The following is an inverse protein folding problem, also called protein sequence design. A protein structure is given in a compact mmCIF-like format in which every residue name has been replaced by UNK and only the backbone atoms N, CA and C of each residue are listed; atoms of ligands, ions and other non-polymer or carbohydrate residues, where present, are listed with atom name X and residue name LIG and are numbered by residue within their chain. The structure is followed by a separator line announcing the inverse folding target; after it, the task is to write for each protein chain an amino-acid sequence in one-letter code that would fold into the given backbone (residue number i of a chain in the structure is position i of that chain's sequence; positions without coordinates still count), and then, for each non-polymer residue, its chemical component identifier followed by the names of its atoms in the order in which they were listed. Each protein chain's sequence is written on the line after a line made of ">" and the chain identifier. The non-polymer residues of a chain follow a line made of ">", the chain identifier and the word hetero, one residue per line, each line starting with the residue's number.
data_IF_934615804653
#
_entry.id   IF_934615804653
#
_cell.length_a   1.000
_cell.length_b   1.000
_cell.length_c   1.000
_cell.angle_alpha   90.00
_cell.angle_beta   90.00
_cell.angle_gamma   90.00
#
_symmetry.space_group_name_H-M   'P 1'
#
loop_
_entity.id
_entity.type
_entity.pdbx_description
1 polymer ?
#
# COMPACT_ATOMS: atom_id res chain seq x y z
N UNK A 1 -21.99 15.84 -30.56
CA UNK A 1 -22.99 15.25 -29.93
C UNK A 1 -22.27 14.05 -30.66
N UNK A 2 -20.67 13.04 -30.71
CA UNK A 2 -20.34 12.82 -31.24
C UNK A 2 -20.33 11.59 -30.32
N UNK A 3 -20.35 10.05 -30.22
CA UNK A 3 -19.87 8.51 -29.83
C UNK A 3 -18.68 8.36 -29.16
N UNK A 4 -19.25 8.40 -27.75
CA UNK A 4 -18.10 8.06 -26.54
C UNK A 4 -18.37 6.61 -27.28
N UNK A 5 -17.40 6.15 -27.62
CA UNK A 5 -17.56 4.45 -28.05
C UNK A 5 -17.46 3.89 -26.95
N UNK A 6 -18.01 2.24 -27.43
CA UNK A 6 -18.51 1.90 -26.41
C UNK A 6 -17.18 0.72 -25.39
N UNK A 7 -16.51 0.97 -25.55
CA UNK A 7 -14.53 1.10 -24.95
C UNK A 7 -15.17 1.27 -23.27
N UNK A 8 -15.82 2.69 -22.77
CA UNK A 8 -15.48 3.08 -21.67
C UNK A 8 -16.73 2.42 -20.95
N UNK A 9 -17.42 1.23 -21.58
CA UNK A 9 -18.74 1.01 -20.68
C UNK A 9 -18.18 -0.68 -20.12
N UNK A 10 -16.54 -0.82 -20.48
CA UNK A 10 -16.05 -2.31 -19.92
C UNK A 10 -15.50 -1.83 -18.54
N UNK A 11 -14.98 -0.47 -18.31
CA UNK A 11 -14.95 -0.27 -17.26
C UNK A 11 -15.24 -0.11 -15.75
N UNK A 12 -16.36 -0.66 -15.65
CA UNK A 12 -17.25 -1.08 -14.40
C UNK A 12 -17.59 -2.44 -14.11
N UNK A 13 -16.68 -3.13 -13.87
CA UNK A 13 -17.34 -4.63 -12.61
C UNK A 13 -17.03 -5.95 -13.37
N UNK A 14 -16.28 -6.65 -12.76
CA UNK A 14 -16.15 -8.12 -12.92
C UNK A 14 -14.71 -8.42 -12.57
N UNK A 15 -14.82 -8.81 -11.38
CA UNK A 15 -14.10 -10.30 -10.84
C UNK A 15 -14.47 -11.15 -11.48
N UNK A 16 -14.34 -11.42 -12.61
CA UNK A 16 -15.13 -12.55 -13.54
C UNK A 16 -14.35 -13.45 -14.28
N UNK A 17 -14.38 -14.60 -14.25
CA UNK A 17 -13.31 -15.48 -15.11
C UNK A 17 -13.33 -15.74 -16.56
N UNK A 18 -13.19 -14.47 -17.26
CA UNK A 18 -13.17 -14.32 -18.43
C UNK A 18 -11.80 -15.22 -19.26
N UNK A 19 -12.07 -16.14 -20.01
CA UNK A 19 -11.27 -17.30 -20.52
C UNK A 19 -10.81 -16.40 -22.10
N UNK A 20 -9.39 -16.06 -22.03
CA UNK A 20 -8.72 -15.42 -23.21
C UNK A 20 -9.01 -16.25 -24.62
N UNK A 21 -8.68 -16.11 -25.55
CA UNK A 21 -8.77 -16.78 -27.20
C UNK A 21 -8.06 -17.90 -26.80
N UNK A 22 -7.25 -18.31 -25.88
CA UNK A 22 -6.19 -19.61 -26.09
C UNK A 22 -6.91 -20.96 -24.66
N UNK A 23 -8.20 -20.21 -24.27
CA UNK A 23 -8.21 -21.12 -23.36
C UNK A 23 -8.05 -20.56 -21.56
N UNK A 24 -6.81 -20.31 -21.58
CA UNK A 24 -6.18 -19.47 -20.48
C UNK A 24 -7.08 -18.73 -19.54
N UNK A 25 -6.47 -18.29 -18.17
CA UNK A 25 -7.35 -17.51 -17.64
C UNK A 25 -6.83 -15.91 -17.47
N UNK A 26 -7.36 -14.88 -17.69
CA UNK A 26 -6.68 -13.60 -18.38
C UNK A 26 -5.84 -12.98 -17.14
N UNK A 27 -5.63 -13.59 -15.92
CA UNK A 27 -4.58 -13.45 -14.79
C UNK A 27 -3.83 -14.20 -14.90
N UNK A 28 -3.90 -15.32 -15.38
CA UNK A 28 -2.55 -16.54 -16.08
C UNK A 28 -1.46 -16.24 -16.78
N UNK A 29 -2.41 -15.06 -17.71
CA UNK A 29 -1.64 -13.88 -18.87
C UNK A 29 -1.21 -12.73 -18.68
N UNK A 30 -0.97 -12.06 -17.18
CA UNK A 30 -1.49 -10.51 -16.92
C UNK A 30 0.11 -10.50 -17.31
N UNK A 31 0.32 -9.54 -17.78
CA UNK A 31 1.53 -9.17 -18.76
C UNK A 31 1.96 -7.90 -17.29
N UNK A 32 3.44 -8.12 -16.51
CA UNK A 32 4.03 -7.57 -15.46
C UNK A 32 4.60 -8.75 -14.87
N UNK A 33 5.04 -8.14 -13.80
CA UNK A 33 5.68 -8.63 -12.68
C UNK A 33 4.73 -9.21 -11.41
N UNK A 34 3.69 -8.16 -11.61
CA UNK A 34 2.93 -8.24 -10.60
C UNK A 34 2.24 -10.01 -9.84
N UNK A 35 2.73 -10.41 -8.61
CA UNK A 35 2.22 -11.60 -7.94
C UNK A 35 0.32 -11.36 -8.29
N UNK A 36 0.01 -12.11 -8.69
CA UNK A 36 -1.96 -12.19 -8.22
C UNK A 36 -1.79 -13.71 -7.73
N UNK A 37 -3.06 -13.11 -7.20
CA UNK A 37 -3.50 -14.37 -6.23
C UNK A 37 -5.05 -14.22 -6.00
N UNK A 38 -5.47 -15.35 -5.15
CA UNK A 38 -6.98 -15.19 -5.07
C UNK A 38 -7.96 -15.30 -6.43
N UNK A 39 -7.66 -15.61 -7.31
CA UNK A 39 -8.48 -16.12 -8.64
C UNK A 39 -8.15 -14.77 -8.85
N UNK A 40 -7.52 -14.39 -9.06
CA UNK A 40 -7.50 -12.15 -9.77
C UNK A 40 -7.75 -11.43 -8.64
N UNK A 41 -8.54 -11.64 -7.62
CA UNK A 41 -8.41 -10.62 -6.62
C UNK A 41 -7.79 -9.90 -5.70
N UNK A 42 -6.34 -10.45 -5.62
CA UNK A 42 -5.32 -9.76 -5.30
C UNK A 42 -4.55 -9.55 -5.85
N UNK A 43 -3.96 -8.51 -6.18
CA UNK A 43 -2.64 -8.12 -6.93
C UNK A 43 -1.61 -7.23 -6.32
N UNK A 44 -0.25 -7.48 -6.25
CA UNK A 44 0.52 -7.17 -5.59
C UNK A 44 1.94 -6.91 -6.29
N UNK A 45 2.67 -6.14 -5.92
CA UNK A 45 4.00 -6.07 -6.39
C UNK A 45 4.85 -7.61 -5.95
N UNK A 46 6.28 -7.64 -7.04
CA UNK A 46 6.74 -8.52 -7.37
C UNK A 46 7.69 -9.32 -6.04
N UNK A 47 8.35 -7.90 -5.03
CA UNK A 47 8.87 -9.08 -4.11
C UNK A 47 8.14 -8.51 -2.76
N UNK A 48 7.87 -9.19 -1.78
CA UNK A 48 7.52 -9.57 -0.60
C UNK A 48 8.56 -9.39 0.62
N UNK A 49 9.97 -9.18 0.40
CA UNK A 49 10.66 -9.44 1.40
C UNK A 49 10.85 -7.79 1.82
N UNK A 50 10.72 -6.60 1.92
CA UNK A 50 10.22 -5.95 2.86
C UNK A 50 9.38 -5.97 3.28
N UNK A 51 7.94 -6.55 2.85
CA UNK A 51 6.48 -6.55 3.53
C UNK A 51 7.15 -7.52 4.39
N UNK A 52 7.35 -8.88 4.22
CA UNK A 52 7.44 -9.91 5.29
C UNK A 52 8.17 -9.55 6.48
N UNK A 53 9.34 -8.53 6.36
CA UNK A 53 9.92 -7.90 7.17
C UNK A 53 9.58 -7.06 8.07
N UNK A 54 8.80 -6.35 6.93
CA UNK A 54 7.46 -4.76 8.27
C UNK A 54 6.42 -5.96 8.73
N UNK A 55 5.66 -6.65 8.78
CA UNK A 55 4.84 -7.52 8.96
C UNK A 55 5.94 -8.05 10.42
N UNK A 56 6.77 -8.96 9.94
CA UNK A 56 7.89 -9.82 11.43
C UNK A 56 7.57 -8.23 12.31
N UNK A 57 8.51 -7.20 12.33
CA UNK A 57 9.33 -6.64 13.13
C UNK A 57 7.83 -6.14 14.05
N UNK A 58 6.19 -5.78 13.16
CA UNK A 58 5.14 -5.03 13.68
C UNK A 58 4.91 -6.15 14.36
N UNK A 59 4.63 -6.87 14.19
CA UNK A 59 3.78 -8.47 15.34
C UNK A 59 4.98 -8.39 16.26
N UNK A 60 6.20 -8.56 16.27
CA UNK A 60 7.28 -8.92 17.00
C UNK A 60 7.15 -7.57 18.64
N UNK A 61 7.39 -6.15 17.57
CA UNK A 61 6.83 -5.29 18.54
C UNK A 61 5.74 -4.75 19.89
N UNK A 62 4.79 -5.40 18.96
CA UNK A 62 3.80 -5.82 19.36
C UNK A 62 3.27 -6.70 20.66
N UNK A 63 4.35 -8.12 20.33
CA UNK A 63 4.02 -8.96 21.47
C UNK A 63 5.25 -8.84 22.30
N UNK A 64 6.03 -7.85 22.32
CA UNK A 64 7.15 -6.87 23.44
C UNK A 64 6.28 -6.57 24.02
N UNK A 65 5.55 -5.34 23.54
CA UNK A 65 4.29 -4.49 24.26
C UNK A 65 3.27 -5.34 24.77
N UNK A 66 3.09 -6.48 24.77
CA UNK A 66 2.30 -7.08 25.28
C UNK A 66 2.71 -7.68 26.74
N UNK A 67 3.71 -8.17 26.17
CA UNK A 67 4.01 -9.14 26.90
C UNK A 67 5.14 -8.47 28.10
N UNK A 68 5.54 -7.23 28.20
CA UNK A 68 6.11 -6.67 29.15
C UNK A 68 5.29 -5.77 29.99
N UNK A 69 4.87 -4.52 28.82
CA UNK A 69 3.77 -3.38 29.09
C UNK A 69 2.52 -3.56 29.45
N UNK A 70 1.91 -3.59 28.41
CA UNK A 70 0.51 -3.65 28.72
C UNK A 70 0.12 -4.92 29.65
N UNK A 71 0.48 -5.87 30.59
CA UNK A 71 -0.35 -6.78 31.32
C UNK A 71 0.15 -6.15 32.69
N UNK A 72 1.34 -5.15 32.45
CA UNK A 72 1.38 -4.61 33.84
C UNK A 72 0.03 -3.14 33.78
N UNK A 73 -0.14 -2.69 32.76
CA UNK A 73 -1.31 -1.55 33.12
C UNK A 73 -2.86 -2.31 33.31
N UNK A 74 -3.74 -1.22 33.21
CA UNK A 74 -5.14 -1.60 33.10
C UNK A 74 -5.92 -2.86 31.84
N UNK A 75 -6.16 -4.07 31.97
CA UNK A 75 -6.79 -4.25 31.13
C UNK A 75 -7.45 -4.14 29.74
N UNK A 76 -8.26 -2.80 30.15
CA UNK A 76 -8.34 -1.94 28.93
C UNK A 76 -7.69 -1.50 28.12
N UNK A 77 -5.83 -1.49 28.43
CA UNK A 77 -5.26 -0.85 27.60
C UNK A 77 -4.91 -2.69 26.44
N UNK A 78 -4.99 -3.52 26.77
CA UNK A 78 -5.40 -4.20 26.15
C UNK A 78 -5.78 -4.46 24.86
N UNK A 79 -7.41 -4.31 25.14
CA UNK A 79 -8.09 -4.20 24.29
C UNK A 79 -8.44 -3.17 23.44
N UNK A 80 -7.74 -2.13 23.78
CA UNK A 80 -7.48 -0.69 22.61
C UNK A 80 -6.56 -1.26 22.04
N UNK A 81 -5.50 -1.88 22.32
CA UNK A 81 -4.12 -2.01 21.75
C UNK A 81 -4.33 -3.25 20.71
N UNK A 82 -5.25 -4.10 20.75
CA UNK A 82 -5.78 -5.42 19.61
C UNK A 82 -6.56 -4.23 18.48
N UNK A 83 -7.91 -3.25 19.08
CA UNK A 83 -8.59 -2.60 18.04
C UNK A 83 -7.64 -1.92 16.86
N UNK A 84 -6.55 -0.91 17.59
CA UNK A 84 -5.76 -0.12 16.83
C UNK A 84 -4.96 -1.06 15.96
N UNK A 85 -4.41 -1.99 16.24
CA UNK A 85 -3.73 -2.97 15.41
C UNK A 85 -4.57 -3.89 14.28
N UNK A 86 -5.95 -4.00 14.61
CA UNK A 86 -6.26 -5.01 13.62
C UNK A 86 -7.05 -3.85 12.42
N UNK A 87 -6.85 -2.76 13.15
CA UNK A 87 -7.44 -1.15 11.94
C UNK A 87 -5.80 -1.04 11.21
N UNK A 88 -5.26 -0.99 11.77
CA UNK A 88 -3.51 -0.37 10.99
C UNK A 88 -3.52 -2.20 10.23
N UNK A 89 -3.80 -2.88 10.35
CA UNK A 89 -3.65 -4.29 9.39
C UNK A 89 -4.22 -4.67 8.54
N UNK A 90 -5.64 -4.09 8.98
CA UNK A 90 -6.62 -4.24 7.93
C UNK A 90 -6.17 -2.81 6.36
N UNK A 91 -5.47 -1.91 7.14
CA UNK A 91 -5.36 -0.72 6.45
C UNK A 91 -4.05 -1.17 5.47
N UNK A 92 -3.84 -1.66 5.98
CA UNK A 92 -1.95 -2.25 5.06
C UNK A 92 -2.51 -3.32 4.78
N UNK A 93 -3.19 -4.47 4.63
CA UNK A 93 -3.70 -5.60 3.55
C UNK A 93 -4.24 -4.99 2.65
N UNK A 94 -5.29 -4.01 2.49
CA UNK A 94 -6.16 -3.34 1.81
C UNK A 94 -5.24 -2.39 1.14
N UNK A 95 -4.15 -1.81 1.31
CA UNK A 95 -3.26 -1.31 0.32
C UNK A 95 -2.31 -1.73 0.01
N UNK A 96 -1.53 -2.80 0.46
CA UNK A 96 -0.80 -4.07 -0.14
C UNK A 96 -1.70 -4.97 -1.21
N UNK A 97 -3.02 -5.35 -1.42
CA UNK A 97 -3.25 -6.43 -2.11
C UNK A 97 -4.81 -6.17 -3.26
N UNK A 98 -4.65 -4.64 -2.74
CA UNK A 98 -5.71 -4.08 -3.88
C UNK A 98 -5.00 -3.50 -5.47
N UNK A 99 -5.88 -3.93 -6.37
CA UNK A 99 -5.27 -3.32 -8.15
C UNK A 99 -5.04 -1.46 -7.98
N UNK A 100 -3.85 -0.97 -7.68
CA UNK A 100 -3.64 0.44 -7.77
C UNK A 100 -4.51 1.29 -8.92
N UNK A 101 -4.51 0.27 -10.01
CA UNK A 101 -4.91 1.24 -11.07
C UNK A 101 -4.38 0.89 -12.13
N UNK A 102 -3.62 -0.36 -12.46
CA UNK A 102 -2.81 -1.08 -13.78
C UNK A 102 -3.89 -0.85 -14.95
N UNK A 103 -2.71 -0.42 -15.75
CA UNK A 103 -3.89 0.28 -17.26
C UNK A 103 -3.57 -1.13 -18.17
N UNK A 104 -4.47 -1.72 -19.35
CA UNK A 104 -4.08 -2.91 -20.20
C UNK A 104 -3.36 -2.53 -20.68
N UNK A 105 -2.23 -3.11 -21.23
CA UNK A 105 -1.60 -2.75 -22.26
C UNK A 105 -2.18 -3.48 -23.55
N UNK A 106 -1.81 -2.67 -25.16
CA UNK A 106 -2.22 -2.68 -26.11
C UNK A 106 -1.29 -3.51 -27.21
N UNK A 107 -2.13 -4.39 -27.91
CA UNK A 107 -1.21 -4.75 -29.34
C UNK A 107 -0.42 -3.37 -29.76
N UNK A 108 0.72 -3.56 -29.93
CA UNK A 108 1.55 -2.74 -30.75
C UNK A 108 0.89 -2.06 -31.77
N UNK A 109 0.29 -0.69 -32.27
CA UNK A 109 -0.71 -0.30 -33.14
C UNK A 109 0.86 -1.14 -34.64
N UNK A 110 -0.03 -1.73 -35.87
CA UNK A 110 0.55 -1.72 -37.32
C UNK A 110 1.59 -0.45 -37.13
N UNK A 111 2.54 0.04 -38.70
CA UNK A 111 3.28 0.79 -38.71
C UNK A 111 2.45 1.64 -39.72
N UNK A 112 0.88 1.33 -39.81
CA UNK A 112 0.06 1.79 -40.69
C UNK A 112 -0.92 3.49 -39.73
N UNK A 113 -1.01 2.74 -38.05
CA UNK A 113 -1.43 3.73 -37.73
C UNK A 113 -0.88 4.73 -36.99
N UNK A 114 0.46 5.10 -37.55
CA UNK A 114 1.62 6.49 -36.67
C UNK A 114 1.06 7.69 -36.94
N UNK A 115 -0.56 8.34 -36.44
CA UNK A 115 -0.89 9.24 -36.87
C UNK A 115 -0.07 10.43 -35.24
N UNK A 116 -0.61 11.71 -35.46
CA UNK A 116 -0.42 12.46 -34.40
C UNK A 116 -0.41 11.97 -33.12
N UNK A 117 0.34 12.56 -32.31
CA UNK A 117 -0.08 11.86 -30.89
C UNK A 117 -1.24 12.47 -30.06
N UNK A 118 -2.19 11.45 -29.37
CA UNK A 118 -2.91 12.18 -29.24
C UNK A 118 -3.02 13.43 -27.61
N UNK A 119 -3.51 14.35 -27.87
CA UNK A 119 -3.62 15.18 -27.07
C UNK A 119 -5.13 15.22 -25.98
N UNK A 120 -4.19 15.59 -24.75
CA UNK A 120 -5.77 15.80 -23.54
C UNK A 120 -5.86 16.98 -23.19
N UNK A 121 -6.62 17.41 -22.68
CA UNK A 121 -7.29 18.73 -22.11
C UNK A 121 -7.26 18.90 -20.76
N UNK A 122 -5.66 19.31 -19.26
CA UNK A 122 -5.52 19.30 -18.37
C UNK A 122 -5.54 21.20 -17.90
N UNK A 123 -6.20 21.10 -17.06
CA UNK A 123 -6.78 22.62 -16.35
C UNK A 123 -6.99 23.81 -17.29
N UNK A 124 -7.45 23.38 -18.34
CA UNK A 124 -7.81 24.13 -19.41
C UNK A 124 -6.52 24.69 -20.53
N UNK A 125 -5.57 23.76 -20.52
CA UNK A 125 -4.40 23.56 -21.12
C UNK A 125 -4.40 21.94 -22.03
N UNK A 126 -4.04 22.03 -23.50
CA UNK A 126 -4.01 20.93 -24.21
C UNK A 126 -2.60 20.36 -23.61
N UNK A 127 -2.23 19.56 -23.60
CA UNK A 127 -1.23 18.51 -23.40
C UNK A 127 -1.13 17.25 -24.58
N UNK A 128 0.36 17.12 -25.19
CA UNK A 128 0.41 15.79 -25.52
C UNK A 128 0.73 14.49 -24.37
N UNK A 129 0.08 13.41 -24.77
CA UNK A 129 -0.09 12.08 -24.06
C UNK A 129 1.41 11.64 -24.55
N UNK A 130 2.35 11.48 -23.61
CA UNK A 130 3.68 10.53 -23.72
C UNK A 130 3.15 9.19 -23.98
N UNK A 131 3.79 9.00 -24.98
CA UNK A 131 3.81 7.18 -25.17
C UNK A 131 5.01 6.41 -23.85
N UNK A 132 4.13 4.78 -24.13
CA UNK A 132 5.03 4.10 -23.13
C UNK A 132 4.95 2.79 -24.14
N UNK A 133 6.14 2.77 -24.36
CA UNK A 133 6.42 1.54 -25.23
C UNK A 133 6.70 0.30 -24.79
N UNK A 134 6.93 -0.10 -23.57
CA UNK A 134 6.74 -1.38 -22.67
C UNK A 134 5.37 -1.39 -22.99
N UNK A 135 3.93 -0.56 -22.65
CA UNK A 135 2.93 -1.20 -22.53
C UNK A 135 2.39 -1.00 -23.52
N UNK A 136 2.82 -0.40 -24.85
CA UNK A 136 2.29 0.08 -25.84
C UNK A 136 0.88 1.09 -25.79
N UNK A 137 0.94 1.98 -25.21
CA UNK A 137 -0.18 3.20 -24.88
C UNK A 137 0.43 4.44 -24.38
N UNK A 138 -0.64 5.14 -25.17
CA UNK A 138 -0.45 6.65 -24.69
C UNK A 138 -0.88 6.60 -23.30
N UNK A 139 0.10 7.14 -22.40
CA UNK A 139 -0.49 7.36 -20.86
C UNK A 139 -1.25 8.66 -20.63
N UNK A 140 -2.56 8.59 -19.95
CA UNK A 140 -3.13 9.19 -19.72
C UNK A 140 -2.36 10.18 -18.68
N UNK A 141 -2.87 11.57 -18.55
CA UNK A 141 -2.08 12.59 -17.35
C UNK A 141 -2.25 12.23 -16.15
N UNK A 142 -1.09 12.23 -15.37
CA UNK A 142 -0.91 11.71 -14.06
C UNK A 142 -0.53 9.85 -14.00
N UNK A 143 -0.61 9.48 -15.19
CA UNK A 143 -0.08 8.26 -15.70
C UNK A 143 1.74 8.12 -15.51
N UNK A 144 2.25 7.26 -14.73
CA UNK A 144 3.39 6.60 -15.18
C UNK A 144 3.36 4.98 -14.86
N UNK A 145 4.51 4.65 -15.75
CA UNK A 145 5.29 3.32 -16.23
C UNK A 145 6.39 3.31 -14.90
N UNK A 146 5.48 2.10 -13.88
CA UNK A 146 6.56 1.56 -12.87
C UNK A 146 7.19 0.74 -13.06
N UNK A 147 8.44 0.75 -13.34
CA UNK A 147 9.54 -0.70 -13.63
C UNK A 147 9.60 -1.39 -12.57
N UNK A 148 9.64 -1.31 -11.39
CA UNK A 148 9.09 -2.53 -10.57
C UNK A 148 8.05 -3.37 -10.32
N UNK A 149 6.79 -3.05 -11.24
CA UNK A 149 6.01 -3.64 -11.19
C UNK A 149 5.61 -3.80 -12.63
N UNK A 150 6.60 -3.40 -13.76
CA UNK A 150 6.57 -3.71 -14.92
C UNK A 150 5.18 -3.19 -15.50
N UNK A 151 4.48 -2.21 -15.21
CA UNK A 151 2.86 -1.77 -15.41
C UNK A 151 2.46 -0.32 -15.37
N UNK A 152 2.25 0.50 -16.34
CA UNK A 152 1.73 1.59 -16.31
C UNK A 152 0.45 1.64 -15.30
N UNK A 153 0.22 2.77 -14.42
CA UNK A 153 -0.36 2.83 -13.01
C UNK A 153 -1.00 4.53 -13.53
N UNK A 154 -2.39 3.90 -13.24
CA UNK A 154 -3.37 5.42 -13.27
C UNK A 154 -3.07 6.21 -11.95
N UNK A 155 -2.74 7.70 -11.76
CA UNK A 155 -2.71 8.60 -11.33
C UNK A 155 -1.48 7.92 -10.49
N UNK A 156 -0.67 7.86 -10.86
CA UNK A 156 1.01 6.90 -9.86
C UNK A 156 1.20 7.40 -8.62
N UNK A 157 1.35 7.63 -7.93
CA UNK A 157 2.56 8.30 -6.42
C UNK A 157 3.42 8.14 -6.59
N UNK A 158 3.51 6.67 -5.98
CA UNK A 158 4.95 6.00 -6.00
C UNK A 158 4.55 4.27 -6.05
N UNK A 159 6.34 3.87 -5.56
CA UNK A 159 6.12 2.21 -5.46
C UNK A 159 6.76 2.42 -4.17
N UNK A 160 6.26 1.69 -3.44
CA UNK A 160 6.07 1.39 -1.66
C UNK A 160 6.20 -0.27 -1.32
N UNK A 161 7.93 -0.38 -1.31
CA UNK A 161 8.10 -1.80 -0.70
C UNK A 161 7.27 -2.28 0.14
N UNK A 162 7.40 -1.23 1.14
CA UNK A 162 6.48 -1.62 2.46
C UNK A 162 5.17 -2.13 2.68
N UNK A 163 4.48 -1.87 1.57
CA UNK A 163 3.09 -2.57 1.49
C UNK A 163 2.42 -2.84 0.12
N UNK A 164 4.44 -3.78 -0.48
CA UNK A 164 4.51 -4.39 -1.20
C UNK A 164 3.73 -3.91 -2.68
N UNK A 165 3.46 -2.60 -2.95
CA UNK A 165 2.77 -2.94 -3.86
C UNK A 165 3.11 -1.17 -4.95
N UNK A 166 2.46 -0.62 -6.17
CA UNK A 166 1.99 0.56 -6.33
C UNK A 166 1.38 1.61 -5.61
N UNK A 167 1.18 2.83 -5.11
CA UNK A 167 0.40 3.70 -4.04
C UNK A 167 -0.12 4.58 -5.49
N UNK A 168 -1.15 3.82 -5.66
CA UNK A 168 -2.07 4.90 -6.74
C UNK A 168 -3.80 5.26 -6.32
N UNK A 169 -4.20 5.60 -7.42
CA UNK A 169 -5.24 5.77 -7.51
C UNK A 169 -6.55 5.16 -6.67
N UNK A 170 -6.82 3.64 -6.87
CA UNK A 170 -7.15 3.16 -6.47
C UNK A 170 -6.91 2.45 -4.83
N UNK A 171 -5.99 2.56 -4.23
CA UNK A 171 -5.60 2.23 -3.21
C UNK A 171 -4.99 2.96 -2.58
N UNK A 172 -4.73 4.22 -3.05
CA UNK A 172 -4.59 5.45 -2.27
C UNK A 172 -5.31 5.83 -0.78
N UNK A 173 -5.98 5.82 -0.55
CA UNK A 173 -6.91 5.77 0.66
C UNK A 173 -6.75 4.71 1.50
N UNK A 174 -6.27 3.80 1.16
CA UNK A 174 -5.76 2.42 2.32
C UNK A 174 -4.71 2.47 2.48
N UNK A 175 -4.01 3.47 1.88
CA UNK A 175 -2.85 3.63 1.84
C UNK A 175 -2.45 4.92 3.07
N UNK A 176 -3.57 5.53 2.86
CA UNK A 176 -3.47 6.96 3.78
C UNK A 176 -4.14 6.79 5.43
N UNK A 177 -5.01 5.90 5.43
CA UNK A 177 -5.50 4.89 6.38
C UNK A 177 -4.73 4.01 7.42
N UNK A 178 -3.68 3.96 6.25
CA UNK A 178 -2.75 2.91 7.22
C UNK A 178 -1.96 3.63 7.57
N UNK A 179 -0.98 4.47 7.09
CA UNK A 179 -0.53 5.69 7.69
C UNK A 179 -0.93 6.60 9.20
N UNK A 180 -2.05 6.88 8.67
CA UNK A 180 -2.75 7.48 9.99
C UNK A 180 -2.90 6.41 11.10
N UNK A 181 -3.25 4.79 10.64
CA UNK A 181 -3.59 4.26 11.69
C UNK A 181 -2.79 3.58 12.28
N UNK A 182 -1.14 3.27 11.72
CA UNK A 182 -0.12 3.12 12.08
C UNK A 182 0.60 4.24 12.89
N UNK A 183 0.67 5.79 12.89
CA UNK A 183 0.90 6.72 13.85
C UNK A 183 0.10 6.89 14.91
N UNK A 184 -1.10 6.17 15.09
CA UNK A 184 -1.98 6.10 16.08
C UNK A 184 -1.45 5.09 17.07
N UNK A 185 -1.51 4.00 16.35
CA UNK A 185 -0.82 3.04 17.04
C UNK A 185 0.63 3.14 17.75
N UNK A 186 1.60 3.87 17.32
CA UNK A 186 2.94 3.99 17.44
C UNK A 186 3.00 5.08 18.49
N UNK A 187 1.85 6.53 18.58
CA UNK A 187 2.12 7.30 19.99
C UNK A 187 1.07 6.47 20.54
N UNK A 188 0.16 5.47 20.64
CA UNK A 188 -0.38 4.46 21.14
C UNK A 188 0.72 3.87 22.45
N UNK A 189 1.11 2.81 21.23
CA UNK A 189 2.68 2.28 22.65
C UNK A 189 3.55 3.08 23.09
N UNK A 190 4.59 4.19 22.45
CA UNK A 190 5.20 5.09 22.91
C UNK A 190 4.32 5.47 24.71
N UNK A 191 3.02 6.24 24.23
CA UNK A 191 2.73 6.53 25.50
C UNK A 191 2.41 5.65 26.72
N UNK A 192 2.20 4.42 26.48
CA UNK A 192 2.14 3.22 27.83
C UNK A 192 3.71 2.73 27.86
N UNK A 193 4.41 2.81 26.97
CA UNK A 193 5.73 2.65 27.35
C UNK A 193 6.44 3.92 28.06
N UNK A 194 6.21 4.94 27.86
CA UNK A 194 6.69 6.36 28.72
C UNK A 194 5.60 5.55 29.99
N UNK A 195 4.59 5.26 30.09
CA UNK A 195 3.63 5.18 31.33
C UNK A 195 4.85 4.53 32.90
N UNK A 196 4.47 3.22 31.99
CA UNK A 196 5.41 2.42 32.55
C UNK A 196 6.82 2.77 33.32
N UNK A 197 7.50 3.60 32.30
CA UNK A 197 8.97 4.04 33.01
C UNK A 197 8.62 5.25 33.76
N UNK A 198 7.55 5.83 34.00
CA UNK A 198 7.48 6.96 34.83
C UNK A 198 6.85 6.45 36.05
N UNK A 199 6.25 5.11 36.17
CA UNK A 199 5.83 4.69 37.24
C UNK A 199 6.61 3.79 37.80
N UNK A 200 8.29 3.30 36.92
CA UNK A 200 9.34 2.89 37.62
C UNK A 200 9.59 3.56 38.58
N UNK A 201 9.75 4.91 38.28
CA UNK A 201 10.91 6.10 38.86
C UNK A 201 9.71 6.43 39.76
N UNK A 202 8.74 6.91 40.08
CA UNK A 202 7.83 7.26 40.61
C UNK A 202 7.17 6.58 42.09
N UNK A 203 7.45 5.31 41.83
CA UNK A 203 6.85 4.59 42.71
C UNK A 203 7.00 3.40 42.95
N UNK A 204 6.88 1.79 41.87
CA UNK A 204 7.22 0.72 42.03
C UNK A 204 8.07 0.59 41.30
N UNK A 205 9.40 0.19 41.55
CA UNK A 205 10.51 -0.31 40.93
C UNK A 205 9.92 -1.54 40.09
N UNK A 206 9.89 -1.17 38.63
CA UNK A 206 9.82 -2.77 37.68
C UNK A 206 11.24 -3.09 37.47
N UNK A 207 11.10 -4.04 36.76
CA UNK A 207 12.35 -5.00 37.16
C UNK A 207 13.41 -4.41 35.74
N UNK A 208 14.05 -4.74 35.34
CA UNK A 208 15.11 -3.79 34.60
C UNK A 208 15.02 -4.29 33.19
N UNK A 209 14.23 -5.40 32.80
CA UNK A 209 13.83 -5.98 31.42
C UNK A 209 12.88 -5.30 30.83
N UNK A 210 11.98 -5.04 32.04
CA UNK A 210 10.95 -3.81 31.91
C UNK A 210 10.78 -2.64 31.04
N UNK A 211 12.04 -1.85 32.49
CA UNK A 211 12.00 -0.91 31.50
C UNK A 211 12.81 -0.91 30.06
N UNK A 212 14.22 -1.92 30.20
CA UNK A 212 15.03 -2.19 28.74
C UNK A 212 13.70 -1.99 27.57
N UNK A 213 12.85 -3.29 27.75
CA UNK A 213 11.85 -3.07 27.31
C UNK A 213 10.85 -1.86 26.76
N UNK A 214 10.45 -1.16 27.47
CA UNK A 214 10.01 -0.12 27.13
C UNK A 214 10.42 0.89 26.69
N UNK A 215 12.25 1.08 26.94
CA UNK A 215 12.86 1.91 25.98
C UNK A 215 12.89 1.51 25.01
N UNK A 216 13.33 0.55 24.23
CA UNK A 216 13.09 -0.28 23.25
C UNK A 216 12.38 0.13 22.44
N UNK A 217 10.87 0.24 22.91
CA UNK A 217 9.75 0.42 22.25
C UNK A 217 9.55 1.72 21.89
N UNK A 218 10.08 2.87 22.60
CA UNK A 218 9.69 4.36 22.62
C UNK A 218 10.73 5.01 21.44
N UNK A 219 12.20 3.75 21.40
CA UNK A 219 12.59 4.38 20.18
C UNK A 219 12.54 4.24 19.08
N UNK A 220 11.93 2.82 18.94
CA UNK A 220 11.20 1.99 17.80
C UNK A 220 10.10 2.81 17.30
N UNK A 221 9.13 3.16 18.25
CA UNK A 221 8.13 3.80 17.83
C UNK A 221 8.02 5.49 17.32
N UNK A 222 9.33 6.26 17.80
CA UNK A 222 9.76 7.32 17.51
C UNK A 222 10.91 7.13 16.01
N UNK A 223 11.45 6.62 15.96
CA UNK A 223 12.25 6.19 14.34
C UNK A 223 11.12 5.82 13.59
N UNK A 224 10.46 5.10 13.81
CA UNK A 224 9.12 4.53 12.86
C UNK A 224 8.29 5.74 12.58
N UNK A 225 8.31 6.16 13.38
CA UNK A 225 7.03 8.03 13.25
C UNK A 225 8.18 8.90 12.30
N UNK A 226 9.63 9.06 12.48
CA UNK A 226 9.88 9.91 11.68
C UNK A 226 9.73 9.19 10.50
N UNK A 227 10.29 8.49 9.95
CA UNK A 227 9.82 7.46 8.67
C UNK A 227 8.71 7.05 7.96
N UNK A 228 7.88 8.00 9.17
CA UNK A 228 6.16 7.67 8.25
C UNK A 228 6.47 9.32 7.70
N UNK A 229 6.87 10.13 8.82
CA UNK A 229 6.60 11.36 7.85
C UNK A 229 7.23 11.51 6.84
N UNK A 230 8.10 11.51 6.31
CA UNK A 230 9.03 11.53 5.43
C UNK A 230 7.54 10.85 4.45
N UNK A 231 7.00 9.72 4.36
CA UNK A 231 5.57 9.97 3.20
C UNK A 231 4.22 10.51 3.42
N UNK A 232 3.89 11.21 4.13
CA UNK A 232 3.49 12.56 4.49
C UNK A 232 3.54 14.00 3.88
N UNK A 233 4.72 13.78 3.42
CA UNK A 233 5.17 14.84 2.45
C UNK A 233 5.42 14.67 1.13
#
# INVERSE_FOLDING_TARGET
>A
MEEVGEDELQLRGGGGDTKGESGKRMWEVFPGKNLICCRGRCITGPDPSIFIFNLVLTFAALGLFYAFIAIRLHPIVIVIGFILHGISFYFLLRAAFTDPGILRRRKKPSSDEEGDPPTAIVNGKTVQLSYCHTCSIYRPPKCKHCRTCDNCVEEFDHHCPWVMNCVAKRNYRYFVGFVASISLLCIYVCACSIAIVVISVTGDQQPAGVILCAIILILFTGCLGITLCGFAC
#
